data_IF_749349921274
#
_entry.id   IF_749349921274
#
_cell.length_a   1.000
_cell.length_b   1.000
_cell.length_c   1.000
_cell.angle_alpha   90.00
_cell.angle_beta   90.00
_cell.angle_gamma   90.00
#
_symmetry.space_group_name_H-M   'P 1'
#
loop_
_entity.id
_entity.type
_entity.pdbx_description
1 polymer ?
#
# COMPACT_ATOMS: atom_id res chain seq x y z
N UNK A 1 6.58 -23.37 -5.76
CA UNK A 1 7.88 -23.69 -5.55
C UNK A 1 8.96 -23.00 -6.64
N UNK A 2 8.58 -22.84 -7.88
CA UNK A 2 9.31 -21.94 -8.44
C UNK A 2 9.46 -20.69 -8.27
N UNK A 3 8.48 -19.75 -7.98
CA UNK A 3 8.84 -18.06 -7.08
C UNK A 3 9.67 -18.00 -6.03
N UNK A 4 9.36 -19.36 -5.16
CA UNK A 4 10.06 -19.26 -3.66
C UNK A 4 12.18 -19.78 -4.55
N UNK A 5 12.01 -20.59 -5.98
CA UNK A 5 13.49 -20.79 -6.38
C UNK A 5 14.23 -19.02 -6.97
N UNK A 6 12.87 -18.46 -8.20
CA UNK A 6 13.73 -17.81 -8.26
C UNK A 6 13.55 -16.13 -7.17
N UNK A 7 12.78 -16.18 -6.10
CA UNK A 7 13.58 -15.23 -4.97
C UNK A 7 14.51 -15.61 -4.12
N UNK A 8 15.12 -17.06 -4.29
CA UNK A 8 16.39 -18.02 -3.71
C UNK A 8 17.67 -17.94 -4.04
N UNK A 9 17.35 -18.32 -5.62
CA UNK A 9 18.68 -18.82 -6.19
C UNK A 9 19.18 -17.95 -7.00
N UNK A 10 18.04 -17.27 -8.05
CA UNK A 10 18.42 -15.85 -8.61
C UNK A 10 19.53 -15.17 -8.17
N UNK A 11 19.59 -14.67 -6.74
CA UNK A 11 20.55 -13.60 -6.14
C UNK A 11 21.49 -14.40 -5.84
N UNK A 12 21.12 -15.74 -5.58
CA UNK A 12 22.68 -16.05 -5.27
C UNK A 12 23.64 -16.24 -6.38
N UNK A 13 23.03 -16.85 -7.33
CA UNK A 13 23.90 -17.03 -8.60
C UNK A 13 24.55 -16.02 -8.96
N UNK A 14 23.56 -15.14 -8.98
CA UNK A 14 24.14 -13.39 -9.59
C UNK A 14 25.32 -12.94 -8.81
N UNK A 15 25.57 -12.61 -7.31
CA UNK A 15 26.01 -12.62 -6.48
C UNK A 15 27.45 -13.80 -6.72
N UNK A 16 27.65 -14.87 -6.93
CA UNK A 16 28.44 -15.00 -7.57
C UNK A 16 29.43 -15.13 -8.92
N UNK A 17 28.67 -14.93 -9.92
CA UNK A 17 29.40 -14.86 -11.09
C UNK A 17 29.36 -13.47 -11.46
N UNK A 18 28.95 -12.17 -10.76
CA UNK A 18 29.68 -10.91 -11.44
C UNK A 18 29.85 -10.07 -10.52
N UNK A 19 30.54 -10.13 -9.16
CA UNK A 19 30.66 -9.20 -8.09
C UNK A 19 30.10 -7.82 -7.93
N UNK A 20 28.92 -7.70 -8.77
CA UNK A 20 27.60 -7.18 -8.30
C UNK A 20 27.11 -7.38 -6.82
N UNK A 21 26.98 -6.33 -5.99
CA UNK A 21 26.47 -6.08 -4.97
C UNK A 21 24.44 -5.98 -5.43
N UNK A 22 23.80 -7.17 -5.97
CA UNK A 22 22.70 -7.58 -5.80
C UNK A 22 22.10 -6.44 -4.44
N UNK A 23 20.90 -6.06 -4.91
CA UNK A 23 19.76 -5.56 -3.94
C UNK A 23 19.37 -6.78 -3.21
N UNK A 24 19.47 -6.98 -1.34
CA UNK A 24 19.55 -7.68 -0.93
C UNK A 24 17.90 -8.15 -0.58
N UNK A 25 17.38 -8.76 -2.42
CA UNK A 25 15.50 -9.01 -1.59
C UNK A 25 15.90 -10.38 -1.29
N UNK A 26 16.62 -10.79 -0.29
CA UNK A 26 16.57 -12.43 0.72
C UNK A 26 15.01 -12.29 1.52
N UNK A 27 14.61 -13.15 0.85
CA UNK A 27 13.38 -13.83 1.85
C UNK A 27 13.89 -14.53 2.63
N UNK A 28 12.91 -14.20 4.26
CA UNK A 28 13.62 -14.89 5.28
C UNK A 28 12.63 -15.83 5.35
N UNK A 29 13.24 -17.10 4.59
CA UNK A 29 12.67 -18.64 5.08
C UNK A 29 12.39 -18.88 6.69
N UNK A 30 13.34 -18.80 7.47
CA UNK A 30 12.53 -18.72 8.84
C UNK A 30 11.31 -18.19 9.29
N UNK A 31 11.75 -16.74 9.26
CA UNK A 31 10.48 -15.81 9.51
C UNK A 31 9.32 -15.86 8.58
N UNK A 32 9.55 -16.67 7.36
CA UNK A 32 8.25 -17.16 7.03
C UNK A 32 7.56 -18.27 6.80
N UNK A 33 8.71 -19.43 7.33
CA UNK A 33 7.73 -20.48 7.57
C UNK A 33 7.26 -20.29 8.84
N UNK A 34 7.55 -19.51 9.98
CA UNK A 34 7.31 -19.39 11.26
C UNK A 34 6.39 -18.52 11.25
N UNK A 35 5.95 -17.40 10.52
CA UNK A 35 4.28 -16.54 10.70
C UNK A 35 3.67 -17.48 9.84
N UNK A 36 3.72 -17.98 8.47
CA UNK A 36 2.70 -18.56 8.43
C UNK A 36 1.99 -19.90 9.29
N UNK A 37 2.89 -20.63 9.23
CA UNK A 37 2.21 -21.64 10.43
C UNK A 37 1.61 -21.21 12.17
N UNK A 38 2.45 -19.87 12.82
CA UNK A 38 1.58 -19.63 13.55
C UNK A 38 0.62 -18.82 13.80
N UNK A 39 0.12 -17.89 12.12
CA UNK A 39 -0.72 -17.04 12.41
C UNK A 39 -1.98 -17.62 11.53
N UNK A 40 -1.66 -18.37 10.81
CA UNK A 40 -2.57 -19.14 9.84
C UNK A 40 -2.93 -20.47 10.01
N UNK A 41 -4.68 -21.20 9.77
CA UNK A 41 -4.87 -22.02 9.24
C UNK A 41 -3.58 -23.09 8.71
N UNK A 42 -3.36 -24.46 8.79
CA UNK A 42 -2.77 -25.33 8.75
C UNK A 42 -2.85 -25.47 6.95
N UNK A 43 -4.05 -25.47 6.28
CA UNK A 43 -4.35 -25.58 4.88
C UNK A 43 -3.82 -24.33 3.76
N UNK A 44 -4.06 -23.43 4.99
CA UNK A 44 -3.37 -22.03 4.11
C UNK A 44 -1.28 -21.99 4.73
N UNK A 45 -1.25 -22.49 5.17
CA UNK A 45 0.08 -22.00 6.13
C UNK A 45 1.31 -22.94 4.94
N UNK A 46 0.30 -23.74 4.74
CA UNK A 46 1.20 -24.80 3.92
C UNK A 46 1.74 -24.36 2.23
N UNK A 47 0.57 -22.81 1.94
CA UNK A 47 1.02 -22.85 0.95
C UNK A 47 1.95 -21.30 0.96
N UNK A 48 2.29 -21.23 1.88
CA UNK A 48 3.59 -20.01 2.20
C UNK A 48 2.70 -18.67 1.65
N UNK A 49 1.78 -18.50 2.20
CA UNK A 49 0.75 -17.01 1.47
C UNK A 49 2.00 -15.91 1.70
N UNK A 50 2.16 -15.80 2.99
CA UNK A 50 3.30 -14.66 3.43
C UNK A 50 4.50 -14.41 3.40
N UNK A 51 5.00 -13.74 2.63
CA UNK A 51 6.67 -13.62 2.47
C UNK A 51 6.73 -12.59 3.79
N UNK A 52 8.26 -13.03 4.46
CA UNK A 52 9.24 -12.11 4.98
C UNK A 52 10.25 -11.81 4.98
N UNK A 53 10.56 -10.73 4.53
CA UNK A 53 12.07 -10.65 3.91
C UNK A 53 12.76 -10.25 4.79
N UNK A 54 13.87 -10.34 4.49
CA UNK A 54 15.09 -10.01 5.95
C UNK A 54 14.80 -8.54 6.33
N UNK A 55 15.96 -7.94 7.56
CA UNK A 55 15.47 -6.44 7.99
C UNK A 55 14.04 -5.72 8.27
N UNK A 56 12.97 -7.14 8.29
CA UNK A 56 11.60 -6.61 9.07
C UNK A 56 12.04 -7.66 10.50
N UNK A 57 11.76 -7.16 11.53
CA UNK A 57 11.13 -7.89 12.69
C UNK A 57 10.18 -7.85 13.22
N UNK A 58 9.67 -9.00 13.73
CA UNK A 58 8.51 -9.74 13.62
C UNK A 58 8.50 -9.44 15.52
N UNK A 59 7.22 -8.66 16.03
CA UNK A 59 7.71 -8.06 17.78
C UNK A 59 6.33 -8.87 18.21
N UNK A 60 5.13 -8.69 17.19
CA UNK A 60 3.45 -9.75 17.85
C UNK A 60 2.88 -9.75 16.84
N UNK A 61 2.23 -11.24 16.78
CA UNK A 61 1.54 -11.54 15.70
C UNK A 61 0.22 -11.93 16.48
N UNK A 62 -0.62 -10.70 16.58
CA UNK A 62 -1.97 -10.79 16.44
C UNK A 62 -2.40 -11.81 16.14
N UNK A 63 -4.32 -11.38 15.56
CA UNK A 63 -5.19 -12.47 14.32
C UNK A 63 -4.37 -11.82 13.11
N UNK A 64 -4.44 -12.39 12.51
CA UNK A 64 -4.09 -12.38 10.67
C UNK A 64 -4.98 -13.52 10.60
N UNK A 65 -5.88 -13.25 8.66
CA UNK A 65 -6.97 -13.12 8.33
C UNK A 65 -6.52 -13.36 6.69
N UNK A 66 -6.62 -14.59 5.82
CA UNK A 66 -6.74 -14.33 4.70
C UNK A 66 -8.08 -14.61 3.91
N UNK A 67 -8.87 -13.72 3.76
CA UNK A 67 -10.34 -13.95 3.44
C UNK A 67 -10.26 -13.49 1.87
N UNK A 68 -9.59 -14.58 1.22
CA UNK A 68 -9.75 -15.10 -0.33
C UNK A 68 -9.70 -16.03 -1.11
N UNK A 69 -10.28 -15.98 -1.99
CA UNK A 69 -10.99 -17.46 -2.72
C UNK A 69 -9.51 -18.41 -3.38
N UNK A 70 -8.52 -17.49 -3.97
CA UNK A 70 -7.34 -17.89 -4.60
C UNK A 70 -6.49 -17.77 -3.76
N UNK A 71 -5.49 -18.30 -2.75
CA UNK A 71 -4.78 -18.06 -1.95
C UNK A 71 -4.02 -18.65 -2.43
N UNK A 72 -2.51 -18.07 -2.85
CA UNK A 72 -1.33 -18.73 -3.20
C UNK A 72 -0.31 -17.95 -2.56
N UNK A 73 1.15 -18.88 -3.45
CA UNK A 73 2.49 -18.55 -2.54
C UNK A 73 2.87 -17.03 -2.94
N UNK A 74 3.28 -16.32 -2.10
CA UNK A 74 3.89 -14.98 -1.44
C UNK A 74 3.12 -13.90 -2.01
N UNK A 75 1.62 -14.04 -1.59
CA UNK A 75 0.35 -13.33 -1.86
C UNK A 75 0.39 -11.93 -1.07
N UNK A 76 1.01 -12.21 0.23
CA UNK A 76 1.58 -11.33 1.22
C UNK A 76 2.85 -11.22 1.06
N UNK A 77 3.42 -9.94 1.05
CA UNK A 77 4.86 -9.55 0.75
C UNK A 77 5.48 -8.14 2.11
N UNK A 78 6.24 -8.68 2.82
CA UNK A 78 6.55 -7.81 4.06
C UNK A 78 8.17 -7.41 3.76
N UNK A 79 8.30 -6.16 3.39
CA UNK A 79 9.58 -5.95 3.85
C UNK A 79 10.63 -6.22 2.32
N UNK A 80 10.07 -6.00 1.63
CA UNK A 80 10.58 -6.18 -0.02
C UNK A 80 11.23 -5.06 -0.17
N UNK A 81 13.02 -5.10 -0.10
CA UNK A 81 13.20 -3.78 0.03
C UNK A 81 13.76 -3.38 -1.69
N UNK A 82 13.23 -2.25 -1.50
CA UNK A 82 13.61 -1.29 -3.22
C UNK A 82 14.98 -0.74 -2.86
N UNK A 83 15.32 0.13 -3.83
CA UNK A 83 16.41 1.21 -3.75
C UNK A 83 16.39 1.97 -2.90
N UNK A 84 14.76 2.73 -2.51
CA UNK A 84 14.82 3.38 -1.75
C UNK A 84 14.16 3.47 -0.31
N UNK A 85 14.38 2.06 0.19
CA UNK A 85 14.41 1.72 1.35
C UNK A 85 14.76 1.93 2.46
N UNK A 86 14.83 2.67 3.03
CA UNK A 86 15.54 2.92 4.60
C UNK A 86 15.32 2.05 5.70
N UNK A 87 16.24 1.74 6.42
CA UNK A 87 16.35 1.12 7.66
C UNK A 87 15.55 -0.14 7.72
N UNK A 88 15.11 -1.11 9.08
CA UNK A 88 14.34 -1.97 9.42
C UNK A 88 13.01 -1.85 9.61
N UNK A 89 12.21 -2.66 8.80
CA UNK A 89 10.87 -2.87 8.81
C UNK A 89 10.34 -3.65 10.73
N UNK A 90 9.23 -3.44 11.09
CA UNK A 90 8.73 -3.33 12.13
C UNK A 90 7.63 -4.16 11.76
N UNK A 91 6.79 -5.06 12.62
CA UNK A 91 5.85 -5.56 12.94
C UNK A 91 5.14 -5.90 14.46
N UNK A 92 4.49 -4.88 14.60
CA UNK A 92 3.86 -5.37 15.80
C UNK A 92 2.27 -5.39 15.92
N UNK A 93 1.50 -6.36 15.82
CA UNK A 93 0.16 -7.05 15.62
C UNK A 93 -0.76 -7.28 16.93
N UNK A 94 -1.16 -6.34 17.56
CA UNK A 94 -1.83 -6.76 19.19
C UNK A 94 -3.55 -7.29 18.81
N UNK A 95 -4.05 -6.17 17.48
CA UNK A 95 -5.04 -6.39 16.76
C UNK A 95 -5.26 -7.38 15.47
N UNK A 96 -5.95 -7.29 14.99
CA UNK A 96 -6.41 -7.58 13.66
C UNK A 96 -6.04 -7.54 12.21
N UNK A 97 -5.57 -8.50 11.55
CA UNK A 97 -5.08 -7.87 9.97
C UNK A 97 -6.07 -8.46 8.89
N UNK A 98 -6.81 -8.18 8.02
CA UNK A 98 -7.54 -9.17 6.91
C UNK A 98 -6.85 -8.71 5.94
N UNK A 99 -6.48 -9.81 5.09
CA UNK A 99 -6.12 -9.69 3.83
C UNK A 99 -7.11 -10.34 3.22
N UNK A 100 -7.86 -9.63 1.92
CA UNK A 100 -8.83 -10.01 1.17
C UNK A 100 -8.33 -10.10 -0.43
N UNK A 101 -7.16 -10.15 -0.63
CA UNK A 101 -6.37 -10.32 -2.01
C UNK A 101 -4.93 -9.64 -1.74
N UNK A 102 -4.10 -9.96 -2.56
CA UNK A 102 -2.62 -9.43 -2.71
C UNK A 102 -2.07 -8.41 -2.12
N UNK A 103 -0.93 -8.34 -1.10
CA UNK A 103 -0.67 -7.20 -0.82
C UNK A 103 0.79 -6.62 -0.64
N UNK A 104 1.81 -6.00 -0.78
CA UNK A 104 3.17 -5.37 -0.95
C UNK A 104 3.21 -4.44 0.31
N UNK A 105 3.86 -4.22 1.16
CA UNK A 105 4.85 -3.51 1.99
C UNK A 105 6.20 -3.74 1.76
N UNK A 106 6.60 -2.74 1.00
CA UNK A 106 8.18 -2.31 1.19
C UNK A 106 8.46 -1.94 2.12
N UNK A 107 10.22 -2.18 1.83
CA UNK A 107 11.10 -2.00 2.88
C UNK A 107 11.44 -1.37 3.78
N UNK A 108 11.33 -1.67 5.22
CA UNK A 108 11.35 -0.42 6.01
C UNK A 108 10.06 0.09 6.65
N UNK A 109 8.93 -0.65 6.46
CA UNK A 109 7.45 -0.39 6.48
C UNK A 109 7.27 -0.60 7.93
N UNK A 110 6.46 0.16 8.83
CA UNK A 110 6.57 0.59 10.29
C UNK A 110 5.00 -0.30 10.88
N UNK A 111 4.36 -1.40 11.48
CA UNK A 111 3.06 -1.30 11.83
C UNK A 111 2.90 -1.64 12.91
N UNK A 112 2.52 -1.17 13.95
CA UNK A 112 1.88 -0.96 14.94
C UNK A 112 0.22 -0.81 14.92
N UNK A 113 -0.29 -2.13 15.42
CA UNK A 113 -1.45 -2.18 14.79
C UNK A 113 -2.14 -2.43 16.66
N UNK A 114 -3.45 -1.74 17.17
CA UNK A 114 -4.31 -2.53 18.36
C UNK A 114 -5.53 -2.59 17.65
N UNK A 115 -6.34 -2.25 16.45
CA UNK A 115 -7.13 -2.24 15.91
C UNK A 115 -7.78 -3.00 15.01
N UNK A 116 -7.96 -2.66 13.69
CA UNK A 116 -8.52 -3.75 12.79
C UNK A 116 -7.73 -3.02 11.46
N UNK A 117 -7.23 -3.16 10.78
CA UNK A 117 -6.45 -2.89 9.30
C UNK A 117 -7.03 -4.03 8.60
N UNK A 118 -7.50 -3.51 7.14
CA UNK A 118 -8.20 -4.37 6.03
C UNK A 118 -7.53 -3.88 4.93
N UNK A 119 -6.93 -4.98 4.21
CA UNK A 119 -6.21 -4.56 2.54
C UNK A 119 -7.37 -5.23 1.66
N UNK A 120 -8.05 -4.69 0.98
CA UNK A 120 -9.44 -5.16 -0.33
C UNK A 120 -8.49 -5.83 -1.34
N UNK A 121 -7.05 -5.86 -1.29
CA UNK A 121 -6.19 -6.49 -2.23
C UNK A 121 -5.62 -5.67 -3.48
N UNK A 122 -4.61 -6.62 -3.90
CA UNK A 122 -4.15 -5.77 -4.93
C UNK A 122 -3.35 -4.42 -4.59
N UNK A 123 -3.25 -4.00 -3.09
CA UNK A 123 -2.33 -2.67 -2.68
C UNK A 123 -0.49 -2.83 -2.37
N UNK A 124 -0.37 -1.55 -2.57
CA UNK A 124 1.17 -1.38 -2.61
C UNK A 124 1.25 -0.68 -1.91
N UNK A 125 2.32 -0.42 -0.87
CA UNK A 125 2.28 0.32 0.80
C UNK A 125 4.37 0.25 0.16
N UNK A 126 4.34 1.83 -0.42
CA UNK A 126 5.89 2.29 -0.68
C UNK A 126 6.88 1.99 1.03
N UNK A 127 8.07 2.16 0.47
CA UNK A 127 9.15 1.82 1.71
C UNK A 127 8.83 2.78 3.04
N UNK A 128 9.03 2.40 3.75
CA UNK A 128 9.63 3.10 5.32
C UNK A 128 8.24 4.05 5.46
N UNK A 129 6.67 3.51 5.08
CA UNK A 129 5.66 4.12 5.43
C UNK A 129 5.50 3.24 7.36
N UNK A 130 4.84 4.29 7.85
CA UNK A 130 4.70 3.93 9.67
C UNK A 130 2.91 3.95 9.48
N UNK A 131 2.32 2.76 9.70
CA UNK A 131 1.35 2.72 10.19
C UNK A 131 0.80 2.62 11.78
N UNK A 132 0.22 3.68 12.64
CA UNK A 132 0.02 3.52 13.77
C UNK A 132 -2.06 3.15 13.97
N UNK A 133 -2.39 2.09 13.96
CA UNK A 133 -3.56 2.17 14.02
C UNK A 133 -4.09 1.28 15.44
N UNK A 134 -5.28 2.15 15.90
CA UNK A 134 -5.43 1.73 16.94
C UNK A 134 -6.87 1.56 17.14
N UNK A 135 -7.84 1.28 16.06
CA UNK A 135 -8.91 1.44 15.86
C UNK A 135 -9.37 0.71 14.30
N UNK A 136 -9.10 1.51 13.23
CA UNK A 136 -9.87 0.59 11.88
C UNK A 136 -8.98 1.52 10.89
N UNK A 137 -8.29 0.94 9.62
CA UNK A 137 -7.85 1.46 8.98
C UNK A 137 -8.45 0.22 7.60
N UNK A 138 -9.36 0.88 6.56
CA UNK A 138 -9.42 0.15 5.51
C UNK A 138 -8.79 0.33 4.34
N UNK A 139 -7.99 -0.12 3.52
CA UNK A 139 -7.45 0.09 2.48
C UNK A 139 -7.87 -0.40 0.81
N UNK A 140 -9.03 0.14 -0.05
CA UNK A 140 -9.29 -0.17 -1.05
C UNK A 140 -8.49 -0.82 -2.29
N UNK A 141 -8.95 -1.49 -3.04
CA UNK A 141 -8.42 -2.79 -3.89
C UNK A 141 -7.98 -1.86 -5.08
N UNK A 142 -6.22 -2.23 -5.66
CA UNK A 142 -5.36 -1.51 -6.47
C UNK A 142 -4.79 -0.20 -5.78
N UNK A 143 -5.06 0.43 -4.75
CA UNK A 143 -4.47 1.78 -4.11
C UNK A 143 -3.15 1.18 -4.20
N UNK A 144 -2.53 2.56 -4.11
CA UNK A 144 -0.88 2.75 -3.99
C UNK A 144 -0.61 3.93 -3.00
N UNK A 145 0.11 3.27 -1.89
CA UNK A 145 0.87 4.08 -1.49
C UNK A 145 1.84 5.01 -1.54
N UNK A 146 2.53 6.21 -1.54
CA UNK A 146 3.97 6.79 -1.68
C UNK A 146 4.59 5.86 -0.88
N UNK A 147 6.06 6.11 -1.03
CA UNK A 147 7.31 5.81 0.50
C UNK A 147 7.03 7.01 1.13
N UNK A 148 7.67 6.78 2.74
CA UNK A 148 7.48 7.38 3.82
C UNK A 148 6.16 8.09 4.42
N UNK A 149 5.22 7.83 4.64
CA UNK A 149 3.75 7.93 4.56
C UNK A 149 3.52 7.64 6.02
N UNK A 150 2.71 8.78 6.52
CA UNK A 150 2.29 8.02 7.87
C UNK A 150 0.54 7.73 7.42
N UNK A 151 0.12 7.28 8.72
CA UNK A 151 -1.06 6.75 8.63
C UNK A 151 -1.39 6.49 10.40
N UNK A 152 -2.37 7.29 10.88
CA UNK A 152 -2.95 7.33 12.38
C UNK A 152 -3.91 7.65 12.67
N UNK A 153 -4.77 6.59 13.52
CA UNK A 153 -6.18 7.26 13.03
C UNK A 153 -6.45 7.43 14.85
N UNK A 154 -5.21 7.84 15.25
CA UNK A 154 -5.72 8.24 16.64
C UNK A 154 -4.98 9.49 16.76
N UNK A 155 -5.17 10.13 18.17
CA UNK A 155 -4.28 11.22 18.78
C UNK A 155 -3.72 10.85 20.32
N UNK A 156 -4.05 9.69 20.30
CA UNK A 156 -3.39 8.47 21.30
C UNK A 156 -3.99 9.01 22.79
N UNK A 157 -3.86 10.68 22.97
CA UNK A 157 -4.35 10.76 23.90
C UNK A 157 -5.75 11.89 23.93
N UNK A 158 -6.89 11.88 25.13
CA UNK A 158 -7.63 12.59 25.16
C UNK A 158 -7.66 13.81 25.37
N UNK A 159 -8.74 15.25 24.87
CA UNK A 159 -8.47 16.30 24.57
C UNK A 159 -9.87 16.42 25.47
N UNK A 160 -9.94 17.80 26.12
CA UNK A 160 -11.42 18.58 26.83
C UNK A 160 -11.37 19.77 26.09
N UNK A 161 -13.12 19.59 25.69
CA UNK A 161 -13.09 21.16 25.17
C UNK A 161 -13.56 22.13 26.19
N UNK A 162 -12.60 23.28 26.39
CA UNK A 162 -12.94 24.33 27.84
C UNK A 162 -14.40 25.20 27.92
N UNK A 163 -15.11 25.43 26.63
CA UNK A 163 -16.74 25.56 26.77
C UNK A 163 -17.97 24.99 27.41
N UNK A 164 -17.58 23.75 26.61
CA UNK A 164 -18.58 22.51 27.07
C UNK A 164 -18.02 21.68 27.88
N UNK A 165 -17.18 22.01 28.17
CA UNK A 165 -16.38 20.13 29.11
C UNK A 165 -16.89 19.16 28.82
N UNK A 166 -16.96 19.00 27.51
CA UNK A 166 -16.97 17.76 26.58
C UNK A 166 -15.96 16.91 26.54
N UNK A 167 -15.61 15.78 26.71
CA UNK A 167 -14.05 15.22 26.23
C UNK A 167 -14.94 14.04 24.80
N UNK A 168 -14.15 14.17 23.45
CA UNK A 168 -14.83 13.24 22.16
C UNK A 168 -13.78 12.20 22.33
N UNK A 169 -14.10 11.16 21.11
CA UNK A 169 -13.32 10.09 21.01
C UNK A 169 -12.13 10.47 20.75
N UNK A 170 -11.02 9.96 20.79
CA UNK A 170 -9.34 10.03 20.61
C UNK A 170 -9.37 9.04 19.44
N UNK A 171 -10.02 8.26 18.98
CA UNK A 171 -10.10 7.80 17.84
C UNK A 171 -11.01 7.84 17.20
N UNK A 172 -10.45 7.73 15.28
CA UNK A 172 -11.49 7.58 14.54
C UNK A 172 -11.35 6.79 13.16
N UNK A 173 -11.82 5.94 12.51
CA UNK A 173 -11.42 5.38 11.12
C UNK A 173 -10.70 6.19 10.61
N UNK A 174 -9.71 5.40 9.51
CA UNK A 174 -9.17 5.61 8.42
C UNK A 174 -9.94 4.81 7.31
N UNK A 175 -10.67 5.52 6.00
CA UNK A 175 -11.09 4.38 4.75
C UNK A 175 -11.05 5.20 3.68
N UNK A 176 -9.80 4.29 2.69
CA UNK A 176 -9.62 4.84 1.62
C UNK A 176 -10.05 4.25 0.35
N UNK A 177 -10.63 4.67 -0.63
CA UNK A 177 -11.33 4.18 -1.21
C UNK A 177 -10.32 3.40 -2.73
N UNK A 178 -10.80 2.48 -3.52
CA UNK A 178 -10.22 1.73 -4.51
C UNK A 178 -9.58 2.69 -5.57
N UNK A 179 -8.67 2.47 -6.10
CA UNK A 179 -7.50 3.04 -7.02
C UNK A 179 -7.04 4.13 -7.05
N UNK A 180 -6.82 4.07 -5.74
CA UNK A 180 -6.34 5.84 -5.07
C UNK A 180 -4.79 5.73 -5.02
N UNK A 181 -4.51 6.89 -5.47
CA UNK A 181 -3.44 7.05 -5.40
C UNK A 181 -2.51 7.98 -4.67
N UNK A 182 -1.74 7.71 -3.60
CA UNK A 182 -1.48 8.46 -2.59
C UNK A 182 -0.09 8.78 -2.58
N UNK A 183 0.47 10.45 -2.89
CA UNK A 183 2.28 10.44 -3.26
C UNK A 183 2.77 10.03 -1.83
N UNK A 184 3.89 10.05 -2.07
CA UNK A 184 5.04 9.85 -0.52
C UNK A 184 4.86 11.02 0.14
N UNK A 185 5.40 10.53 1.32
CA UNK A 185 5.24 11.34 2.57
C UNK A 185 3.87 12.01 3.38
N UNK A 186 2.97 11.41 2.57
CA UNK A 186 1.43 11.77 2.80
C UNK A 186 1.54 11.72 4.41
N UNK A 187 0.29 12.66 5.43
CA UNK A 187 -0.26 12.31 6.50
C UNK A 187 -1.23 12.20 6.21
N UNK A 188 -1.41 10.71 6.26
CA UNK A 188 -2.79 10.40 6.82
C UNK A 188 -3.52 10.45 8.41
N UNK A 189 -4.36 11.11 8.88
CA UNK A 189 -4.63 11.37 9.94
C UNK A 189 -6.51 10.54 10.05
N UNK A 190 -6.69 10.36 11.20
CA UNK A 190 -7.91 9.93 12.00
C UNK A 190 -9.02 10.77 11.32
N UNK A 191 -10.28 10.30 10.85
CA UNK A 191 -11.52 10.28 10.13
C UNK A 191 -10.95 10.94 8.51
N UNK A 192 -10.09 10.24 8.12
CA UNK A 192 -9.74 10.62 6.48
C UNK A 192 -10.74 9.25 6.36
N UNK A 193 -11.45 9.65 5.36
CA UNK A 193 -12.18 8.90 4.03
C UNK A 193 -12.02 9.46 2.94
N UNK A 194 -11.80 8.76 1.90
CA UNK A 194 -11.93 8.86 0.46
C UNK A 194 -12.76 7.84 -0.41
N UNK A 195 -13.41 8.55 -1.73
CA UNK A 195 -13.73 8.04 -2.65
C UNK A 195 -12.46 7.27 -3.50
N UNK A 196 -13.38 6.35 -4.49
CA UNK A 196 -12.81 5.56 -5.44
C UNK A 196 -11.84 6.59 -6.41
N UNK A 197 -10.90 6.09 -7.12
CA UNK A 197 -9.95 6.94 -7.73
C UNK A 197 -9.24 8.22 -7.44
N UNK A 198 -9.50 8.18 -6.11
CA UNK A 198 -8.81 10.02 -5.48
C UNK A 198 -7.15 9.78 -5.51
N UNK A 199 -6.36 11.29 -6.26
CA UNK A 199 -5.32 11.15 -6.44
C UNK A 199 -5.26 12.18 -5.45
N UNK A 200 -3.98 11.61 -4.55
CA UNK A 200 -3.24 12.88 -3.46
C UNK A 200 -2.15 13.38 -3.89
N UNK A 201 -1.45 14.08 -4.85
CA UNK A 201 -0.62 14.38 -5.93
C UNK A 201 0.77 14.97 -5.72
N UNK A 202 0.18 15.81 -3.78
CA UNK A 202 1.63 16.41 -3.41
C UNK A 202 2.18 15.48 -2.61
N UNK A 203 3.76 15.77 -2.39
CA UNK A 203 4.31 15.14 -1.26
C UNK A 203 3.74 15.69 0.32
N UNK A 204 3.94 15.27 1.26
CA UNK A 204 3.62 15.96 2.35
C UNK A 204 2.65 16.48 2.60
N UNK A 205 1.53 16.31 1.54
CA UNK A 205 0.10 16.82 1.69
C UNK A 205 -0.55 16.17 3.42
N UNK A 206 -1.56 16.84 3.96
CA UNK A 206 -2.25 16.51 5.23
C UNK A 206 -3.51 15.95 5.08
N UNK A 207 -4.22 14.89 5.05
CA UNK A 207 -5.35 13.85 5.10
C UNK A 207 -5.84 13.78 6.63
N UNK A 208 -7.16 14.66 7.10
CA UNK A 208 -7.67 14.89 8.56
C UNK A 208 -9.28 15.01 8.19
N UNK A 209 -9.80 14.42 7.18
CA UNK A 209 -11.25 15.07 6.91
C UNK A 209 -11.95 13.68 6.30
N UNK A 210 -12.94 13.75 6.08
CA UNK A 210 -13.82 12.76 4.86
C UNK A 210 -13.84 13.97 3.58
N UNK A 211 -13.59 13.22 2.86
CA UNK A 211 -13.67 13.83 1.41
C UNK A 211 -14.26 12.97 0.41
N UNK A 212 -15.17 12.00 1.12
CA UNK A 212 -16.13 11.45 -0.12
C UNK A 212 -17.14 12.31 -0.94
N UNK A 213 -17.68 13.55 -0.24
CA UNK A 213 -18.22 14.41 -0.62
C UNK A 213 -18.14 15.04 -1.99
N UNK A 214 -16.37 14.82 -2.43
CA UNK A 214 -16.25 15.30 -3.38
C UNK A 214 -16.13 14.73 -4.63
N UNK A 215 -16.86 13.65 -4.78
CA UNK A 215 -17.25 12.05 -5.40
C UNK A 215 -16.03 11.77 -5.82
N UNK A 216 -15.53 10.47 -7.05
CA UNK A 216 -14.69 9.99 -7.53
C UNK A 216 -13.80 10.92 -8.31
N UNK A 217 -12.52 10.69 -8.81
CA UNK A 217 -12.13 11.48 -9.71
C UNK A 217 -11.30 12.70 -9.56
N UNK A 218 -10.98 13.05 -7.96
CA UNK A 218 -10.89 13.51 -7.47
C UNK A 218 -9.19 13.92 -7.47
N UNK A 219 -8.56 15.20 -7.49
CA UNK A 219 -7.60 15.23 -6.96
C UNK A 219 -6.81 16.31 -5.85
N UNK A 220 -6.27 15.19 -4.71
CA UNK A 220 -6.31 16.13 -3.22
C UNK A 220 -4.71 17.09 -3.30
N UNK A 221 -4.77 17.76 -2.39
CA UNK A 221 -3.21 18.55 -2.33
C UNK A 221 -3.06 19.33 -0.97
N UNK A 222 -2.31 19.93 -0.61
CA UNK A 222 -1.93 20.76 0.18
C UNK A 222 -1.92 20.39 2.01
N UNK A 223 -1.67 21.39 2.70
CA UNK A 223 -1.66 21.21 4.09
C UNK A 223 -2.34 22.20 4.68
N UNK A 224 -4.14 22.16 5.16
CA UNK A 224 -4.64 20.61 5.34
C UNK A 224 -4.87 20.26 3.54
N UNK A 225 -5.21 19.29 3.51
CA UNK A 225 -5.56 18.94 1.87
C UNK A 225 -7.15 19.68 1.33
N UNK A 226 -7.07 20.16 0.35
CA UNK A 226 -8.16 20.45 -0.29
C UNK A 226 -8.09 20.15 -1.57
N UNK A 227 -9.44 19.95 -2.33
CA UNK A 227 -9.87 19.15 -3.82
C UNK A 227 -8.50 20.67 -5.05
N UNK A 228 -7.94 19.93 -5.46
CA UNK A 228 -7.02 20.93 -6.62
C UNK A 228 -7.56 20.45 -7.91
N UNK A 229 -8.07 19.80 -8.04
CA UNK A 229 -8.77 19.40 -9.67
C UNK A 229 -9.44 18.17 -9.38
N UNK A 230 -10.33 18.56 -10.30
CA UNK A 230 -11.49 17.10 -10.85
C UNK A 230 -11.22 16.06 -11.81
N UNK A 231 -11.88 15.20 -12.20
CA UNK A 231 -12.35 14.39 -13.76
C UNK A 231 -10.95 13.88 -13.79
N UNK A 232 -9.85 13.73 -13.12
CA UNK A 232 -8.31 13.39 -13.33
C UNK A 232 -8.11 11.30 -12.60
N UNK A 233 -8.08 10.30 -13.45
CA UNK A 233 -7.65 9.49 -12.76
C UNK A 233 -6.25 9.33 -13.08
N UNK A 234 -6.05 8.17 -12.40
CA UNK A 234 -4.01 6.90 -13.18
C UNK A 234 -4.82 6.37 -13.97
N UNK A 235 -3.58 6.28 -15.08
CA UNK A 235 -3.42 5.15 -15.79
C UNK A 235 -2.88 3.96 -14.97
N UNK A 236 -3.20 2.74 -15.26
CA UNK A 236 -2.62 1.84 -14.22
C UNK A 236 -1.70 0.59 -15.58
N UNK A 237 -2.92 0.78 -16.40
CA UNK A 237 -2.50 -0.57 -17.83
C UNK A 237 -0.65 -0.05 -18.01
N UNK A 238 0.09 -0.60 -18.01
CA UNK A 238 1.81 -0.36 -17.86
C UNK A 238 2.01 -0.38 -19.99
N UNK A 239 1.38 -1.02 -20.49
CA UNK A 239 1.11 -0.85 -22.09
C UNK A 239 0.95 0.77 -22.60
N UNK A 240 -0.52 1.20 -21.84
CA UNK A 240 -0.77 2.15 -22.36
C UNK A 240 0.67 3.32 -21.85
N UNK A 241 1.23 3.36 -20.24
CA UNK A 241 2.13 4.15 -20.42
C UNK A 241 3.10 4.05 -21.26
N UNK A 242 3.37 2.88 -21.55
CA UNK A 242 4.54 2.56 -22.71
C UNK A 242 4.74 3.38 -23.68
N UNK A 243 3.22 3.36 -24.22
CA UNK A 243 3.63 4.25 -25.83
C UNK A 243 2.87 4.91 -25.53
N UNK A 244 2.30 6.02 -24.11
CA UNK A 244 2.19 7.69 -23.95
C UNK A 244 3.87 8.04 -23.50
N UNK A 245 4.48 6.92 -23.15
CA UNK A 245 5.86 7.20 -22.75
C UNK A 245 6.74 7.66 -24.29
N UNK A 246 6.27 6.59 -25.19
CA UNK A 246 7.17 6.44 -26.45
C UNK A 246 6.79 7.56 -27.41
N UNK A 247 5.77 8.18 -27.22
CA UNK A 247 4.52 9.13 -28.10
C UNK A 247 5.38 10.59 -27.25
N UNK A 248 5.55 10.62 -26.37
CA UNK A 248 6.25 11.98 -25.46
C UNK A 248 7.70 12.00 -25.84
N UNK A 249 8.20 10.69 -26.04
CA UNK A 249 9.88 11.21 -26.31
C UNK A 249 10.54 11.33 -27.80
N UNK A 250 9.37 11.08 -28.58
CA UNK A 250 8.83 11.10 -30.45
C UNK A 250 8.66 12.50 -30.54
N UNK A 251 7.82 13.01 -29.36
CA UNK A 251 7.01 14.56 -29.89
C UNK A 251 7.39 15.52 -28.32
N UNK A 252 8.81 16.13 -28.16
CA UNK A 252 9.04 16.78 -27.07
C UNK A 252 8.29 17.99 -26.84
N UNK A 253 7.33 18.58 -27.90
CA UNK A 253 7.07 19.81 -27.78
C UNK A 253 5.54 19.67 -27.64
N UNK A 254 5.26 18.57 -27.85
CA UNK A 254 3.81 18.38 -27.44
C UNK A 254 3.33 18.09 -25.97
N UNK A 255 2.79 19.09 -25.78
CA UNK A 255 2.26 19.24 -24.16
C UNK A 255 0.87 18.35 -23.72
N UNK A 256 0.03 17.50 -24.89
CA UNK A 256 -0.89 16.73 -24.73
C UNK A 256 -0.76 15.87 -25.75
N UNK A 257 -1.45 14.40 -25.51
CA UNK A 257 -1.83 13.64 -26.11
C UNK A 257 -3.31 13.19 -26.46
N UNK A 258 -4.16 13.50 -27.32
CA UNK A 258 -5.56 13.00 -27.35
C UNK A 258 -6.17 11.63 -27.35
N UNK A 259 -7.18 10.85 -26.41
CA UNK A 259 -6.97 9.34 -26.52
C UNK A 259 -8.11 9.10 -27.62
N UNK A 260 -9.28 10.06 -27.51
CA UNK A 260 -10.40 9.53 -28.71
C UNK A 260 -10.85 8.33 -28.55
N UNK A 261 -11.15 8.10 -27.01
CA UNK A 261 -11.80 6.59 -27.01
C UNK A 261 -13.19 7.13 -26.32
N UNK A 262 -14.33 5.75 -26.66
CA UNK A 262 -15.50 6.11 -25.66
C UNK A 262 -15.50 5.64 -24.00
N UNK A 263 -16.25 5.80 -23.20
CA UNK A 263 -16.09 5.72 -21.96
C UNK A 263 -15.55 4.27 -21.50
N UNK A 264 -15.97 2.83 -22.32
CA UNK A 264 -15.96 2.26 -22.00
C UNK A 264 -14.53 1.53 -22.68
N UNK A 265 -14.11 1.74 -23.88
CA UNK A 265 -12.29 1.99 -24.15
C UNK A 265 -11.36 2.53 -22.94
N UNK A 266 -11.97 3.64 -23.06
CA UNK A 266 -11.23 4.49 -22.15
C UNK A 266 -10.90 3.44 -20.42
N UNK A 267 -12.01 3.19 -19.82
CA UNK A 267 -11.42 2.29 -18.49
C UNK A 267 -10.68 1.26 -19.47
N UNK A 268 -11.10 0.41 -20.19
CA UNK A 268 -10.31 -1.04 -20.79
C UNK A 268 -8.93 -0.14 -21.03
N UNK A 269 -8.42 0.95 -21.14
CA UNK A 269 -7.51 1.68 -21.93
C UNK A 269 -6.35 1.64 -20.54
N UNK A 270 -7.23 2.32 -19.61
CA UNK A 270 -6.39 2.77 -18.18
C UNK A 270 -6.80 1.67 -17.44
N UNK A 271 -7.03 0.21 -17.57
CA UNK A 271 -7.12 -1.16 -16.63
C UNK A 271 -6.52 -1.90 -17.15
N UNK A 272 -6.59 -2.21 -18.36
CA UNK A 272 -6.23 -3.37 -19.23
C UNK A 272 -4.45 -3.70 -18.78
N UNK A 273 -4.06 -4.86 -18.39
CA UNK A 273 -2.63 -4.90 -18.28
C UNK A 273 -1.69 -4.30 -17.25
N UNK A 274 -3.35 -4.02 -16.09
CA UNK A 274 -2.51 -3.33 -14.51
C UNK A 274 -1.40 -4.75 -13.97
N UNK A 275 -0.78 -4.21 -13.24
CA UNK A 275 0.85 -4.97 -12.74
C UNK A 275 -0.19 -5.40 -11.71
N UNK A 276 -0.26 -6.55 -11.90
CA UNK A 276 -0.99 -7.89 -10.80
C UNK A 276 0.22 -8.44 -10.77
N UNK A 277 -0.29 -8.90 -8.95
CA UNK A 277 1.13 -9.49 -8.26
C UNK A 277 0.99 -10.67 -7.65
#
# INVERSE_FOLDING_TARGET
MIKLIKEWVGPLALLLLKGIRVQHHRLSLSKTIFFNFKSLPLRQACKLPVFIYHNTSLYRIGKIEIKSENVFQGMIQWGKLGYKSQGNGKICNYGRIEFHGPVFLGGGCIIENSGTMRFMGDTQIGEGTLMLIRDYLEIGRYTRIGFLSFFMDSDDHFTVNMETQKVTRNKAPIVIGKYNWIANKTVVKKNTKTSDYTIVASSNTLLSKDYTENGEFCVLGGVPAKVIAKGIRRIYNYKAESELNEYFKSHKEAKSFQLNKTPEDLEKYCLDNALHF
#
